data_IF_413900161758
#
_entry.id   IF_413900161758
#
_cell.length_a   1.000
_cell.length_b   1.000
_cell.length_c   1.000
_cell.angle_alpha   90.00
_cell.angle_beta   90.00
_cell.angle_gamma   90.00
#
_symmetry.space_group_name_H-M   'P 1'
#
loop_
_entity.id
_entity.type
_entity.pdbx_description
1 polymer ?
#
# COMPACT_ATOMS: atom_id res chain seq x y z
N UNK A 1 10.02 16.36 8.14
CA UNK A 1 8.44 16.81 8.41
C UNK A 1 8.71 17.52 9.46
N UNK A 2 8.69 18.96 8.66
CA UNK A 2 8.90 20.16 9.27
C UNK A 2 7.70 21.28 8.78
N UNK A 3 6.29 20.95 9.67
CA UNK A 3 4.95 21.48 8.75
C UNK A 3 3.75 21.36 10.27
N UNK A 4 3.15 22.04 9.51
CA UNK A 4 1.78 21.61 10.60
C UNK A 4 1.27 19.79 10.05
N UNK A 5 0.82 20.03 8.54
CA UNK A 5 0.45 19.08 7.91
C UNK A 5 1.46 17.45 8.33
N UNK A 6 2.88 17.58 8.32
CA UNK A 6 3.43 16.67 9.00
C UNK A 6 2.86 16.71 10.29
N UNK A 7 2.87 17.06 11.58
CA UNK A 7 2.09 16.80 13.05
C UNK A 7 0.88 15.86 12.56
N UNK A 8 0.34 16.56 11.87
CA UNK A 8 -1.41 15.84 11.24
C UNK A 8 -0.85 14.48 11.15
N UNK A 9 -0.10 14.34 9.99
CA UNK A 9 -0.21 12.82 9.22
C UNK A 9 0.97 12.21 10.56
N UNK A 10 1.76 12.28 11.35
CA UNK A 10 2.07 11.41 12.43
C UNK A 10 1.12 11.10 13.10
N UNK A 11 0.29 12.17 13.98
CA UNK A 11 -1.05 11.77 14.71
C UNK A 11 -2.01 10.39 14.38
N UNK A 12 -2.15 11.01 12.25
CA UNK A 12 -2.71 10.33 11.70
C UNK A 12 -2.31 8.88 11.91
N UNK A 13 -1.03 8.27 11.59
CA UNK A 13 -0.18 7.05 11.40
C UNK A 13 -0.27 6.40 12.45
N UNK A 14 -0.23 7.07 14.21
CA UNK A 14 -0.23 6.97 15.45
C UNK A 14 -1.99 6.25 15.61
N UNK A 15 -2.93 7.02 14.62
CA UNK A 15 -4.34 6.41 15.09
C UNK A 15 -4.29 5.42 14.07
N UNK A 16 -3.56 5.37 13.13
CA UNK A 16 -4.21 4.03 12.07
C UNK A 16 -3.55 3.01 12.89
N UNK A 17 -2.28 3.09 13.69
CA UNK A 17 -1.69 1.85 14.31
C UNK A 17 -2.34 0.82 14.68
N UNK A 18 -3.31 1.25 15.65
CA UNK A 18 -4.44 0.89 16.48
C UNK A 18 -5.17 -0.14 15.40
N UNK A 19 -5.50 -0.29 14.39
CA UNK A 19 -6.43 -0.63 13.79
C UNK A 19 -5.98 -1.72 12.34
N UNK A 20 -4.51 -1.58 12.19
CA UNK A 20 -4.33 -2.16 10.89
C UNK A 20 -2.56 -2.30 11.20
N UNK A 21 -2.22 -3.47 9.89
CA UNK A 21 -0.79 -3.58 10.12
C UNK A 21 -0.08 -2.58 9.86
N UNK A 22 1.36 -3.26 10.00
CA UNK A 22 2.54 -2.55 10.68
C UNK A 22 3.03 -2.06 8.81
N UNK A 23 2.18 -3.11 7.78
CA UNK A 23 2.73 -2.69 6.14
C UNK A 23 1.69 -1.66 5.94
N UNK A 24 0.11 -1.93 5.70
CA UNK A 24 -0.81 -0.91 5.60
C UNK A 24 -0.22 0.96 6.16
N UNK A 25 0.32 0.95 7.66
CA UNK A 25 0.58 2.26 8.24
C UNK A 25 2.23 2.74 7.09
N UNK A 26 2.62 1.73 7.16
CA UNK A 26 4.13 2.24 6.48
C UNK A 26 3.76 2.44 5.03
N UNK A 27 2.61 1.89 4.17
CA UNK A 27 1.80 2.23 2.85
C UNK A 27 1.51 3.78 2.78
N UNK A 28 0.85 3.87 3.84
CA UNK A 28 0.21 5.04 4.11
C UNK A 28 1.29 5.96 3.77
N UNK A 29 2.15 6.03 5.19
CA UNK A 29 3.40 7.12 5.69
C UNK A 29 4.14 7.20 4.38
N UNK A 30 4.45 6.38 3.63
CA UNK A 30 5.58 6.73 2.20
C UNK A 30 4.19 7.18 1.16
N UNK A 31 3.13 7.46 0.93
CA UNK A 31 2.67 8.08 0.07
C UNK A 31 2.05 9.46 0.39
N UNK A 32 1.93 9.82 2.03
CA UNK A 32 1.76 11.39 2.85
C UNK A 32 2.68 11.50 2.54
N UNK A 33 3.48 11.13 3.62
CA UNK A 33 4.78 12.25 3.14
C UNK A 33 5.13 12.66 2.18
N UNK A 34 5.34 11.92 1.08
CA UNK A 34 5.38 12.77 -0.52
C UNK A 34 4.39 14.20 -0.55
N UNK A 35 3.09 13.85 -0.12
CA UNK A 35 2.37 15.33 0.22
C UNK A 35 2.83 16.15 0.97
N UNK A 36 3.03 15.91 2.16
CA UNK A 36 3.88 16.67 3.16
C UNK A 36 4.68 17.65 2.62
N UNK A 37 6.04 16.84 1.90
CA UNK A 37 6.92 17.86 1.28
C UNK A 37 6.30 18.89 0.19
N UNK A 38 5.21 19.00 -0.47
CA UNK A 38 4.36 19.67 -1.23
C UNK A 38 3.49 21.19 -0.55
N UNK A 39 2.59 20.13 0.21
CA UNK A 39 2.20 20.93 1.48
C UNK A 39 2.40 20.84 3.08
N UNK A 40 2.80 22.25 3.47
CA UNK A 40 3.44 22.27 4.60
C UNK A 40 2.14 22.30 5.58
N UNK A 41 0.91 23.70 5.40
CA UNK A 41 0.08 23.70 6.15
C UNK A 41 -1.14 23.26 5.64
N UNK A 42 -2.74 22.90 7.06
CA UNK A 42 -3.84 22.53 6.55
C UNK A 42 -4.51 23.46 5.55
N UNK A 43 -4.13 24.52 5.61
CA UNK A 43 -4.95 25.44 4.74
C UNK A 43 -4.86 25.50 3.25
N UNK A 44 -3.77 25.27 3.22
CA UNK A 44 -2.69 24.83 1.72
C UNK A 44 -3.16 23.61 1.32
N UNK A 45 -4.20 22.67 2.00
CA UNK A 45 -4.68 21.32 1.00
C UNK A 45 -5.75 21.75 0.18
N UNK A 46 -5.61 22.18 -1.23
CA UNK A 46 -6.22 22.54 -2.33
C UNK A 46 -6.14 21.42 -3.19
N UNK A 47 -7.89 21.40 -4.18
CA UNK A 47 -7.70 20.47 -5.13
C UNK A 47 -6.74 20.38 -6.44
N UNK A 48 -6.23 21.91 -6.42
CA UNK A 48 -4.91 21.78 -7.32
C UNK A 48 -3.73 21.84 -6.77
N UNK A 49 -2.87 22.08 -5.20
CA UNK A 49 -1.96 20.82 -4.95
C UNK A 49 -2.32 19.38 -4.82
N UNK A 50 -3.50 19.36 -4.70
CA UNK A 50 -3.36 17.91 -4.63
C UNK A 50 -3.30 17.14 -6.08
N UNK A 51 -3.82 18.09 -7.35
CA UNK A 51 -3.80 17.83 -8.62
C UNK A 51 -2.26 17.41 -8.87
N UNK A 52 -1.52 18.68 -8.50
CA UNK A 52 -0.03 18.83 -8.60
C UNK A 52 0.67 17.85 -8.36
N UNK A 53 0.41 17.24 -7.04
CA UNK A 53 1.07 16.20 -6.17
C UNK A 53 1.00 14.73 -6.79
N UNK A 54 -0.41 14.76 -7.06
CA UNK A 54 -1.09 13.65 -7.98
C UNK A 54 -0.17 13.20 -9.50
N UNK A 55 0.05 14.57 -10.34
CA UNK A 55 0.64 14.48 -11.84
C UNK A 55 1.94 14.14 -11.15
N UNK A 56 2.76 14.57 -9.99
CA UNK A 56 4.45 14.31 -9.85
C UNK A 56 4.75 13.52 -9.19
N UNK A 57 3.62 12.15 -8.19
CA UNK A 57 4.09 11.28 -7.62
C UNK A 57 3.67 10.42 -8.15
N UNK A 58 2.39 10.21 -8.90
CA UNK A 58 1.36 8.97 -9.42
C UNK A 58 1.76 8.72 -10.88
N UNK A 59 2.75 8.59 -11.97
CA UNK A 59 2.83 8.20 -13.06
C UNK A 59 1.72 7.28 -13.71
N UNK A 60 1.57 6.46 -13.03
CA UNK A 60 0.44 5.75 -13.28
C UNK A 60 -0.99 5.56 -13.02
N UNK A 61 -1.81 5.13 -13.40
CA UNK A 61 -3.29 5.24 -13.22
C UNK A 61 -3.50 4.29 -11.59
N UNK A 62 -2.81 3.38 -11.28
CA UNK A 62 -2.68 2.40 -10.07
C UNK A 62 -2.28 3.21 -9.51
N UNK A 63 -0.85 3.93 -9.34
CA UNK A 63 -0.60 4.24 -8.80
C UNK A 63 -1.68 5.69 -8.03
N UNK A 64 -1.83 6.56 -9.01
CA UNK A 64 -3.17 7.60 -9.23
C UNK A 64 -4.12 7.10 -7.87
N UNK A 65 -4.78 6.33 -8.28
CA UNK A 65 -5.41 6.03 -7.18
C UNK A 65 -5.21 5.27 -5.82
N UNK A 66 -3.96 4.72 -5.51
CA UNK A 66 -3.67 3.92 -4.44
C UNK A 66 -3.00 5.58 -3.89
N UNK A 67 -2.99 6.74 -4.17
CA UNK A 67 -2.42 7.73 -3.62
C UNK A 67 -3.53 8.95 -3.52
N UNK A 68 -4.66 8.77 -3.86
CA UNK A 68 -5.66 9.77 -3.93
C UNK A 68 -6.78 8.74 -2.65
N UNK A 69 -6.81 7.16 -2.91
CA UNK A 69 -7.29 6.66 -1.43
C UNK A 69 -6.56 7.15 0.00
N UNK A 70 -5.37 7.45 -0.53
CA UNK A 70 -4.59 7.77 1.20
C UNK A 70 -5.05 9.04 1.25
N UNK A 71 -4.97 10.28 0.41
CA UNK A 71 -5.31 11.26 0.40
C UNK A 71 -6.51 11.70 1.19
N UNK A 72 -7.54 10.79 1.14
CA UNK A 72 -9.36 10.45 1.00
C UNK A 72 -9.20 10.27 2.18
N UNK A 73 -8.60 9.07 2.86
CA UNK A 73 -8.38 8.66 4.35
C UNK A 73 -7.56 9.75 5.23
N UNK A 74 -6.61 10.62 4.54
CA UNK A 74 -6.49 11.09 5.58
C UNK A 74 -7.18 12.91 5.91
N UNK A 75 -7.40 13.19 4.93
CA UNK A 75 -8.57 14.35 4.69
C UNK A 75 -9.27 13.67 5.78
N UNK A 76 -10.20 12.61 5.75
CA UNK A 76 -11.11 11.93 6.39
C UNK A 76 -10.87 11.85 8.30
N UNK A 77 -9.61 11.89 8.23
CA UNK A 77 -9.21 12.09 9.58
C UNK A 77 -9.25 13.49 9.76
N UNK A 78 -8.62 14.17 8.86
CA UNK A 78 -8.96 15.81 9.60
C UNK A 78 -9.73 16.40 9.55
N UNK A 79 -10.78 16.08 8.86
CA UNK A 79 -12.05 16.22 9.23
C UNK A 79 -12.81 15.71 10.53
N UNK A 80 -12.37 14.82 10.96
CA UNK A 80 -12.75 14.22 12.12
C UNK A 80 -12.13 14.90 13.65
N UNK A 81 -10.75 15.12 13.37
CA UNK A 81 -10.47 15.80 14.68
C UNK A 81 -10.38 17.07 14.35
N UNK A 82 -11.40 18.05 13.25
CA UNK A 82 -11.60 19.70 13.14
C UNK A 82 -10.41 20.60 12.51
N UNK A 83 -9.29 19.83 11.75
CA UNK A 83 -8.60 20.48 11.69
C UNK A 83 -8.89 21.34 10.15
N UNK A 84 -9.75 20.53 9.65
CA UNK A 84 -10.54 21.22 8.21
C UNK A 84 -12.10 20.89 8.15
N UNK A 85 -12.72 21.92 7.58
CA UNK A 85 -14.53 21.88 7.65
C UNK A 85 -14.67 21.00 6.01
N UNK A 86 -14.22 20.96 5.01
CA UNK A 86 -14.31 20.67 3.57
C UNK A 86 -13.40 19.47 3.07
N UNK A 87 -13.77 18.89 2.17
CA UNK A 87 -13.01 17.59 1.57
C UNK A 87 -12.26 18.36 0.25
N UNK A 88 -11.41 18.65 0.24
CA UNK A 88 -10.62 18.88 -1.15
C UNK A 88 -10.40 18.06 -2.28
N UNK A 89 -10.39 16.52 -1.75
CA UNK A 89 -10.13 15.68 -2.58
C UNK A 89 -11.91 14.82 -3.23
N UNK A 90 -13.01 15.79 -2.88
CA UNK A 90 -14.16 15.54 -3.64
C UNK A 90 -14.24 15.63 -4.66
N UNK A 91 -13.38 16.98 -5.25
CA UNK A 91 -13.37 16.59 -6.57
C UNK A 91 -12.36 16.31 -7.29
N UNK A 92 -11.74 15.66 -6.92
CA UNK A 92 -10.83 14.31 -7.69
C UNK A 92 -11.24 13.08 -8.14
N UNK A 93 -10.94 13.11 -9.17
CA UNK A 93 -11.53 11.66 -9.84
C UNK A 93 -10.20 10.44 -9.93
N UNK A 94 -10.53 9.37 -9.49
CA UNK A 94 -9.52 8.47 -9.59
C UNK A 94 -9.63 7.96 -10.74
N UNK A 95 -8.70 7.49 -11.96
CA UNK A 95 -8.89 6.93 -12.97
C UNK A 95 -9.39 4.93 -12.81
N UNK A 96 -10.31 5.38 -13.76
CA UNK A 96 -11.11 4.17 -13.52
C UNK A 96 -10.14 2.79 -13.87
N UNK A 97 -10.07 2.05 -12.50
CA UNK A 97 -8.94 0.84 -13.03
C UNK A 97 -9.52 -0.50 -13.16
N UNK A 98 -9.32 -0.78 -15.10
CA UNK A 98 -9.79 -2.23 -15.03
C UNK A 98 -9.02 -3.00 -13.82
N UNK A 99 -9.73 -4.07 -13.24
CA UNK A 99 -9.29 -5.31 -12.27
C UNK A 99 -8.81 -5.95 -13.83
N UNK A 100 -7.13 -5.81 -14.02
CA UNK A 100 -6.60 -7.00 -14.65
C UNK A 100 -6.38 -8.20 -13.86
N UNK A 101 -7.36 -9.24 -13.96
CA UNK A 101 -7.17 -10.45 -13.26
C UNK A 101 -6.18 -10.82 -13.60
N UNK A 102 -5.02 -10.83 -11.55
CA UNK A 102 -3.71 -12.08 -11.79
C UNK A 102 -3.60 -12.87 -13.26
N UNK A 103 -2.44 -13.14 -13.83
CA UNK A 103 -2.76 -14.75 -14.74
C UNK A 103 -1.92 -15.24 -13.86
N UNK A 104 -2.99 -16.03 -13.04
CA UNK A 104 -2.99 -17.40 -12.68
C UNK A 104 -2.07 -18.53 -13.78
N UNK A 105 -1.47 -19.53 -12.34
CA UNK A 105 -0.69 -20.79 -13.17
C UNK A 105 -1.68 -21.61 -13.38
N UNK A 106 -1.82 -22.03 -14.95
CA UNK A 106 -2.63 -23.60 -14.98
C UNK A 106 -1.89 -24.29 -14.05
N UNK A 107 -2.67 -25.65 -14.01
CA UNK A 107 -2.22 -27.20 -12.88
C UNK A 107 -0.86 -27.14 -13.71
N UNK A 108 -1.06 -27.30 -14.83
CA UNK A 108 0.07 -27.86 -15.78
C UNK A 108 1.71 -27.02 -15.42
N UNK A 109 1.59 -25.38 -15.49
CA UNK A 109 3.01 -24.90 -15.00
C UNK A 109 2.94 -24.87 -13.64
N UNK A 110 1.99 -25.15 -12.98
CA UNK A 110 2.55 -24.98 -11.77
C UNK A 110 3.56 -26.38 -11.13
N UNK A 111 3.01 -27.28 -11.75
CA UNK A 111 3.70 -29.02 -11.86
C UNK A 111 5.15 -28.82 -12.46
N UNK A 112 5.04 -27.89 -13.55
CA UNK A 112 6.48 -27.35 -14.23
C UNK A 112 7.22 -27.10 -13.42
N UNK A 113 6.71 -25.87 -12.65
CA UNK A 113 7.32 -25.33 -11.77
C UNK A 113 7.89 -25.86 -10.28
N UNK A 114 7.38 -27.23 -9.70
CA UNK A 114 7.23 -28.17 -8.59
C UNK A 114 8.60 -29.09 -8.67
N UNK A 115 8.76 -29.32 -10.47
CA UNK A 115 9.55 -30.59 -10.78
C UNK A 115 10.74 -30.28 -11.32
N UNK A 116 11.10 -28.75 -11.38
CA UNK A 116 12.29 -28.07 -11.30
C UNK A 116 13.11 -28.11 -10.11
N UNK A 117 14.77 -28.83 -10.72
CA UNK A 117 15.52 -28.52 -10.02
C UNK A 117 16.07 -27.20 -9.44
N UNK A 118 16.24 -27.02 -8.30
CA UNK A 118 16.38 -25.54 -7.96
C UNK A 118 17.65 -25.37 -8.04
N UNK A 119 18.21 -24.45 -9.28
CA UNK A 119 19.76 -23.88 -9.09
C UNK A 119 19.51 -23.00 -8.06
N UNK A 120 19.86 -23.17 -6.62
CA UNK A 120 20.31 -22.48 -5.63
C UNK A 120 21.49 -22.93 -4.89
N UNK A 121 21.66 -22.21 -3.57
CA UNK A 121 22.70 -22.66 -2.67
C UNK A 121 21.91 -23.75 -1.55
N UNK A 122 20.34 -23.57 -1.45
CA UNK A 122 19.59 -24.63 -0.27
C UNK A 122 18.62 -25.03 -1.42
N UNK A 123 18.82 -26.47 -2.30
CA UNK A 123 17.78 -26.45 -3.00
C UNK A 123 16.48 -27.31 -2.82
N UNK A 124 17.21 -28.33 -1.09
CA UNK A 124 16.08 -28.71 -0.71
C UNK A 124 14.92 -28.19 0.11
N UNK A 125 15.65 -26.72 0.61
CA UNK A 125 14.35 -26.26 1.65
C UNK A 125 13.82 -25.42 -0.12
N UNK A 126 14.15 -24.77 -0.70
CA UNK A 126 13.26 -23.88 -1.96
C UNK A 126 12.48 -24.80 -2.56
N UNK A 127 12.48 -26.00 -2.85
CA UNK A 127 11.31 -27.21 -3.21
C UNK A 127 10.92 -27.53 -1.93
N UNK A 128 10.90 -27.41 -1.11
CA UNK A 128 9.97 -27.58 0.60
C UNK A 128 8.90 -25.91 0.59
N UNK A 129 9.40 -25.45 0.03
CA UNK A 129 8.98 -23.63 0.13
C UNK A 129 8.08 -23.99 -1.03
N UNK A 130 8.51 -24.33 -2.06
CA UNK A 130 7.38 -24.33 -3.07
C UNK A 130 6.49 -25.49 -2.88
N UNK A 131 6.30 -26.48 -2.99
CA UNK A 131 5.84 -27.78 -1.87
C UNK A 131 4.78 -27.38 -1.21
N UNK A 132 5.14 -26.38 -0.22
CA UNK A 132 4.48 -25.89 0.99
C UNK A 132 3.00 -25.20 0.67
N UNK A 133 3.81 -24.06 -0.16
CA UNK A 133 2.64 -22.75 -0.73
C UNK A 133 1.92 -23.09 -2.00
N UNK A 134 2.42 -24.69 -2.39
CA UNK A 134 1.38 -25.22 -3.38
C UNK A 134 0.34 -25.94 -2.74
N UNK A 135 0.71 -27.12 -1.82
CA UNK A 135 -0.29 -27.56 -1.35
C UNK A 135 -1.51 -27.13 -0.19
N UNK A 136 -0.53 -26.33 0.81
CA UNK A 136 -1.43 -25.54 1.79
C UNK A 136 -2.08 -24.19 1.27
N UNK A 137 -1.72 -23.85 0.27
CA UNK A 137 -2.37 -22.15 0.00
C UNK A 137 -1.74 -20.98 0.26
N UNK A 138 -0.24 -21.75 1.19
CA UNK A 138 0.81 -20.57 2.10
C UNK A 138 0.60 -19.37 1.26
N UNK A 139 0.79 -17.67 2.10
CA UNK A 139 1.13 -16.58 1.84
C UNK A 139 2.81 -16.68 2.40
N UNK A 140 3.21 -16.03 0.78
CA UNK A 140 4.98 -15.69 1.24
C UNK A 140 5.10 -15.98 3.05
N UNK A 141 4.36 -14.86 3.72
CA UNK A 141 4.64 -14.01 4.48
C UNK A 141 4.11 -15.20 6.08
N UNK A 142 3.31 -16.19 5.93
CA UNK A 142 2.99 -17.04 6.37
C UNK A 142 4.28 -18.58 6.34
N UNK A 143 4.31 -18.41 5.35
CA UNK A 143 5.70 -19.81 4.23
C UNK A 143 6.61 -18.92 5.27
N UNK A 144 7.34 -17.91 5.38
CA UNK A 144 8.82 -17.70 5.93
C UNK A 144 8.53 -17.36 7.53
N UNK A 145 7.35 -17.22 8.17
CA UNK A 145 7.15 -17.56 9.37
C UNK A 145 6.67 -19.05 10.33
N UNK A 146 6.73 -19.89 9.38
CA UNK A 146 6.02 -21.35 9.69
C UNK A 146 7.56 -21.69 10.96
N UNK A 147 7.06 -22.41 12.22
CA UNK A 147 7.75 -23.08 12.79
C UNK A 147 7.47 -24.17 12.87
N UNK A 148 8.74 -25.26 13.69
CA UNK A 148 8.34 -27.07 13.60
C UNK A 148 7.12 -26.90 14.50
N UNK A 149 6.63 -26.16 15.19
CA UNK A 149 6.10 -26.12 16.50
C UNK A 149 4.64 -25.33 16.42
N UNK A 150 3.97 -24.98 15.07
CA UNK A 150 2.80 -25.22 14.54
C UNK A 150 2.33 -25.70 14.15
#
# INVERSE_FOLDING_TARGET
MEGELGRYLTSFLEHLRVRRSANTVRAYRTDLSQLATEVAAVGDLTPDRLRLWLRRCAPTPVTRARKLSAARAFVRYLRTVGAIDHDPTDVLEAPYKRKRLPKALSPRQAQELLDQDAESRTPLRDRALLELMYSAGLRVSELVGIDLDD
#
